data_IF_603645603470
#
_entry.id   IF_603645603470
#
_cell.length_a   1.000
_cell.length_b   1.000
_cell.length_c   1.000
_cell.angle_alpha   90.00
_cell.angle_beta   90.00
_cell.angle_gamma   90.00
#
_symmetry.space_group_name_H-M   'P 1'
#
loop_
_entity.id
_entity.type
_entity.pdbx_description
1 polymer ?
#
# COMPACT_ATOMS: atom_id res chain seq x y z
N UNK A 1 38.14 -48.29 18.59
CA UNK A 1 37.33 -48.03 17.39
C UNK A 1 35.14 -47.55 17.56
N UNK A 2 35.32 -47.05 18.11
CA UNK A 2 33.69 -46.41 18.76
C UNK A 2 33.06 -45.21 18.95
N UNK A 3 34.11 -44.11 18.25
CA UNK A 3 33.61 -42.60 17.68
C UNK A 3 32.92 -42.53 16.52
N UNK A 4 33.32 -43.20 15.53
CA UNK A 4 32.78 -43.03 14.15
C UNK A 4 31.38 -43.37 13.75
N UNK A 5 31.29 -44.24 14.81
CA UNK A 5 29.32 -44.71 14.52
C UNK A 5 28.91 -43.65 14.98
N UNK A 6 28.67 -43.07 16.03
CA UNK A 6 27.65 -41.44 16.82
C UNK A 6 27.78 -40.64 15.84
N UNK A 7 28.86 -40.01 15.08
CA UNK A 7 28.86 -39.14 14.16
C UNK A 7 27.91 -39.59 12.64
N UNK A 8 28.21 -40.74 12.40
CA UNK A 8 27.31 -41.02 11.05
C UNK A 8 25.77 -41.18 11.54
N UNK A 9 25.26 -41.77 13.07
CA UNK A 9 23.71 -41.78 12.92
C UNK A 9 23.29 -40.41 13.38
N UNK A 10 23.82 -39.03 14.22
CA UNK A 10 23.27 -37.83 14.51
C UNK A 10 23.46 -37.07 12.78
N UNK A 11 24.21 -37.22 11.84
CA UNK A 11 24.36 -37.02 10.40
C UNK A 11 23.00 -37.52 10.12
N UNK A 12 22.89 -38.75 9.74
CA UNK A 12 21.50 -39.07 9.22
C UNK A 12 20.39 -38.63 9.92
N UNK A 13 20.27 -38.45 11.33
CA UNK A 13 19.06 -38.19 11.78
C UNK A 13 18.52 -36.80 11.59
N UNK A 14 19.70 -36.00 11.35
CA UNK A 14 19.25 -34.97 10.69
C UNK A 14 19.60 -34.50 9.35
N UNK A 15 19.71 -35.04 8.66
CA UNK A 15 19.26 -35.48 7.23
C UNK A 15 18.08 -35.52 6.79
N UNK A 16 17.69 -36.57 7.88
CA UNK A 16 15.89 -37.06 7.67
C UNK A 16 14.85 -36.21 8.13
N UNK A 17 15.55 -35.67 9.25
CA UNK A 17 14.42 -34.27 10.00
C UNK A 17 14.66 -32.84 8.74
N UNK A 18 15.87 -32.79 8.08
CA UNK A 18 15.52 -31.75 6.45
C UNK A 18 14.72 -32.77 5.94
N UNK A 19 14.90 -33.34 5.57
CA UNK A 19 13.76 -33.57 4.42
C UNK A 19 12.69 -33.94 4.49
N UNK A 20 12.28 -34.68 5.89
CA UNK A 20 10.39 -34.79 6.29
C UNK A 20 10.65 -33.12 6.69
N UNK A 21 10.81 -32.10 6.76
CA UNK A 21 10.60 -30.84 7.20
C UNK A 21 10.18 -30.39 5.60
N UNK A 22 11.58 -30.35 4.72
CA UNK A 22 11.45 -29.77 3.28
C UNK A 22 10.08 -30.38 2.51
N UNK A 23 9.74 -31.80 2.61
CA UNK A 23 8.87 -32.27 2.23
C UNK A 23 7.49 -31.72 2.93
N UNK A 24 7.54 -31.17 4.03
CA UNK A 24 5.75 -30.59 4.62
C UNK A 24 5.66 -29.24 4.05
N UNK A 25 7.30 -28.74 4.01
CA UNK A 25 6.69 -27.38 3.50
C UNK A 25 6.48 -27.50 1.83
N UNK A 26 6.42 -28.14 0.84
CA UNK A 26 6.12 -27.92 -0.09
C UNK A 26 4.81 -28.77 -0.62
N UNK A 27 4.30 -29.33 0.75
CA UNK A 27 3.22 -30.02 0.71
C UNK A 27 2.24 -28.75 0.62
N UNK A 28 2.39 -27.59 2.24
CA UNK A 28 1.95 -26.71 2.21
C UNK A 28 1.88 -25.60 1.20
N UNK A 29 2.73 -25.21 0.58
CA UNK A 29 2.79 -24.22 -0.41
C UNK A 29 1.70 -24.97 -1.90
N UNK A 30 2.00 -26.07 -2.14
CA UNK A 30 1.43 -26.74 -3.10
C UNK A 30 -0.26 -26.29 -2.52
N UNK A 31 -0.49 -26.55 -1.97
CA UNK A 31 -1.97 -26.34 -1.23
C UNK A 31 -2.98 -25.36 -1.10
N UNK A 32 -1.47 -24.01 -0.72
CA UNK A 32 -1.91 -22.23 -0.77
C UNK A 32 -2.19 -22.37 -2.36
N UNK A 33 -0.39 -22.47 -2.90
CA UNK A 33 -0.81 -22.36 -4.40
C UNK A 33 -2.14 -22.20 -5.37
N UNK A 34 -2.53 -23.85 -4.82
CA UNK A 34 -3.71 -24.43 -6.17
C UNK A 34 -5.19 -23.49 -5.06
N UNK A 35 -5.18 -23.23 -3.94
CA UNK A 35 -6.19 -23.29 -3.16
C UNK A 35 -6.53 -21.09 -3.86
N UNK A 36 -5.26 -20.88 -3.60
CA UNK A 36 -4.97 -18.74 -4.09
C UNK A 36 -5.73 -19.12 -5.62
N UNK A 37 -5.12 -19.94 -6.51
CA UNK A 37 -5.06 -20.10 -8.14
C UNK A 37 -6.77 -20.28 -8.32
N UNK A 38 -8.00 -20.86 -7.69
CA UNK A 38 -9.01 -21.42 -7.81
C UNK A 38 -10.08 -20.71 -7.09
N UNK A 39 -9.80 -20.19 -5.99
CA UNK A 39 -10.79 -19.12 -5.63
C UNK A 39 -10.80 -17.77 -6.88
N UNK A 40 -10.00 -17.24 -7.52
CA UNK A 40 -10.02 -16.21 -8.07
C UNK A 40 -10.90 -16.86 -9.73
N UNK A 41 -10.78 -17.92 -9.96
CA UNK A 41 -11.52 -17.91 -11.22
C UNK A 41 -13.29 -17.98 -10.89
N UNK A 42 -13.49 -18.93 -9.61
CA UNK A 42 -15.02 -18.88 -9.67
C UNK A 42 -16.00 -17.54 -9.35
N UNK A 43 -15.02 -16.49 -9.14
CA UNK A 43 -15.84 -15.54 -8.41
C UNK A 43 -16.13 -14.90 -9.85
N UNK A 44 -15.29 -14.77 -10.88
CA UNK A 44 -15.42 -14.14 -12.35
C UNK A 44 -16.43 -14.64 -13.08
N UNK A 45 -16.73 -15.67 -12.85
CA UNK A 45 -17.84 -15.72 -13.74
C UNK A 45 -19.84 -15.80 -13.35
N UNK A 46 -19.86 -15.05 -12.33
CA UNK A 46 -21.34 -15.03 -11.23
C UNK A 46 -22.22 -13.29 -11.73
N UNK A 47 -20.91 -12.73 -12.44
CA UNK A 47 -21.32 -11.39 -12.03
C UNK A 47 -21.63 -10.67 -13.55
N UNK A 48 -22.09 -11.71 -14.53
CA UNK A 48 -22.24 -11.26 -16.17
C UNK A 48 -23.83 -11.57 -16.32
N UNK A 49 -24.92 -11.41 -15.18
CA UNK A 49 -26.22 -11.62 -15.99
C UNK A 49 -26.64 -11.00 -14.72
N UNK A 50 -26.92 -8.79 -15.14
CA UNK A 50 -28.19 -8.50 -14.21
C UNK A 50 -28.22 -7.00 -14.75
N UNK A 51 -29.17 -6.25 -15.46
CA UNK A 51 -29.37 -4.93 -15.52
C UNK A 51 -29.13 -4.30 -16.50
N UNK A 52 -30.40 -3.73 -17.55
CA UNK A 52 -30.79 -3.65 -18.33
C UNK A 52 -31.87 -2.58 -18.25
N UNK A 53 -32.22 -1.67 -18.22
CA UNK A 53 -33.16 -0.67 -18.55
C UNK A 53 -33.78 0.76 -16.93
N UNK A 54 -33.51 1.79 -17.05
CA UNK A 54 -34.64 2.82 -17.57
C UNK A 54 -33.65 4.19 -17.36
N UNK A 55 -34.38 5.29 -18.19
CA UNK A 55 -34.18 6.64 -18.53
C UNK A 55 -35.19 7.25 -18.24
N UNK A 56 -35.04 8.81 -18.05
CA UNK A 56 -36.07 9.58 -18.15
C UNK A 56 -37.28 10.26 -17.26
N UNK A 57 -36.83 11.43 -16.47
CA UNK A 57 -36.58 13.09 -16.47
C UNK A 57 -38.17 13.80 -16.99
N UNK A 58 -38.29 14.62 -16.86
CA UNK A 58 -39.42 15.93 -16.32
C UNK A 58 -40.48 15.90 -16.00
N UNK A 59 -41.07 17.21 -15.28
CA UNK A 59 -40.73 18.35 -15.65
C UNK A 59 -41.09 19.42 -14.59
N UNK A 60 -40.17 20.77 -13.42
CA UNK A 60 -40.49 22.25 -13.79
C UNK A 60 -42.27 22.46 -13.68
N UNK A 61 -42.57 23.88 -12.49
CA UNK A 61 -43.00 25.04 -12.20
C UNK A 61 -42.81 25.72 -11.09
N UNK A 62 -42.57 26.44 -10.02
CA UNK A 62 -42.74 27.89 -10.98
C UNK A 62 -42.92 28.89 -9.91
N UNK A 63 -42.04 29.98 -10.02
CA UNK A 63 -42.40 31.27 -9.12
C UNK A 63 -42.73 31.71 -7.74
N UNK A 64 -42.23 32.74 -6.84
CA UNK A 64 -41.80 34.15 -7.14
C UNK A 64 -40.77 34.84 -6.30
N UNK A 65 -40.69 36.10 -6.43
CA UNK A 65 -39.51 37.15 -5.42
C UNK A 65 -40.51 38.07 -5.18
N UNK A 66 -39.82 39.46 -5.11
CA UNK A 66 -38.41 39.98 -4.25
C UNK A 66 -39.09 40.90 -2.74
N UNK A 67 -37.95 41.47 -2.52
CA UNK A 67 -37.37 42.98 -1.94
C UNK A 67 -36.56 43.11 -0.32
N UNK A 68 -35.20 43.27 -0.18
CA UNK A 68 -34.38 44.13 -0.69
C UNK A 68 -34.29 44.90 0.85
N UNK A 69 -33.00 44.92 1.60
CA UNK A 69 -32.85 46.39 2.11
C UNK A 69 -30.95 46.21 2.33
N UNK A 70 -30.98 47.42 2.44
CA UNK A 70 -28.93 47.31 2.51
C UNK A 70 -28.49 47.80 3.87
N UNK A 71 -27.30 47.43 4.18
CA UNK A 71 -26.43 48.44 5.37
C UNK A 71 -25.10 47.87 5.32
N UNK A 72 -24.55 48.45 5.71
CA UNK A 72 -22.59 48.78 5.80
C UNK A 72 -22.42 48.40 7.09
N UNK A 73 -21.73 47.61 7.18
CA UNK A 73 -20.83 47.51 8.02
C UNK A 73 -19.05 47.46 8.34
N UNK A 74 -18.01 48.35 7.95
CA UNK A 74 -16.79 48.00 8.40
C UNK A 74 -16.41 47.87 9.65
N UNK A 75 -15.71 47.14 10.61
CA UNK A 75 -15.24 46.37 11.08
C UNK A 75 -13.65 45.88 10.86
N UNK A 76 -12.71 46.86 11.45
CA UNK A 76 -11.15 46.26 11.31
C UNK A 76 -11.30 45.28 12.69
N UNK A 77 -10.72 44.41 11.99
CA UNK A 77 -10.43 43.16 13.10
C UNK A 77 -8.87 42.78 12.33
N UNK A 78 -7.97 43.19 13.62
CA UNK A 78 -6.13 42.83 12.88
C UNK A 78 -6.50 41.00 13.52
N UNK A 79 -5.60 40.34 12.57
CA UNK A 79 -5.90 38.71 12.70
C UNK A 79 -4.72 38.46 13.97
N UNK A 80 -5.77 37.99 14.95
CA UNK A 80 -4.93 37.22 16.15
C UNK A 80 -4.20 36.35 15.50
N UNK A 81 -3.11 35.52 16.55
CA UNK A 81 -1.89 34.94 15.83
C UNK A 81 -2.53 33.55 15.94
N UNK A 82 -2.86 33.18 14.99
CA UNK A 82 -4.28 31.21 15.12
C UNK A 82 -2.51 30.43 15.13
N UNK A 83 -2.59 29.31 16.59
CA UNK A 83 -1.52 28.68 16.38
C UNK A 83 -1.53 27.73 15.85
N UNK A 84 -0.18 27.28 15.81
CA UNK A 84 0.05 25.89 14.23
C UNK A 84 -1.20 24.96 14.31
N UNK A 85 -2.15 24.32 15.19
CA UNK A 85 -2.75 23.53 15.79
C UNK A 85 -4.28 24.06 14.79
N UNK A 86 -4.26 25.30 14.89
CA UNK A 86 -5.98 25.72 14.41
C UNK A 86 -5.50 26.03 12.98
N UNK A 87 -4.35 26.70 12.57
CA UNK A 87 -4.27 26.63 11.08
C UNK A 87 -4.60 25.50 10.48
N UNK A 88 -4.01 23.69 10.84
CA UNK A 88 -4.02 23.11 10.64
C UNK A 88 -4.96 22.57 10.24
N UNK A 89 -6.06 22.67 11.40
CA UNK A 89 -7.56 22.26 11.49
C UNK A 89 -8.48 22.99 10.16
N UNK A 90 -8.26 24.48 9.99
CA UNK A 90 -8.39 25.35 9.25
C UNK A 90 -8.53 24.63 7.85
N UNK A 91 -7.29 24.42 7.74
CA UNK A 91 -6.63 23.80 6.20
C UNK A 91 -7.08 22.51 5.91
N UNK A 92 -7.29 22.23 6.73
CA UNK A 92 -8.06 20.72 6.55
C UNK A 92 -9.39 20.65 6.28
N UNK A 93 -10.09 21.37 6.51
CA UNK A 93 -11.99 22.35 6.24
C UNK A 93 -11.72 22.31 4.89
N UNK A 94 -10.73 23.28 4.62
CA UNK A 94 -10.71 23.90 3.47
C UNK A 94 -10.05 22.61 2.37
N UNK A 95 -9.63 21.51 2.67
CA UNK A 95 -9.66 20.42 1.28
C UNK A 95 -10.51 19.29 1.28
N UNK A 96 -11.42 19.20 2.40
CA UNK A 96 -12.70 18.80 2.47
C UNK A 96 -13.90 18.94 1.66
N UNK A 97 -13.28 20.23 1.31
CA UNK A 97 -14.33 21.11 -0.07
C UNK A 97 -13.15 21.40 -1.37
N UNK A 98 -12.70 20.55 -1.58
CA UNK A 98 -11.78 20.58 -3.01
C UNK A 98 -12.71 20.37 -3.87
N UNK A 99 -13.07 21.80 -4.99
CA UNK A 99 -14.05 21.50 -5.64
C UNK A 99 -13.70 20.58 -7.29
N UNK A 100 -12.45 19.65 -6.98
CA UNK A 100 -11.98 18.91 -7.97
C UNK A 100 -12.54 17.12 -7.39
N UNK A 101 -13.19 17.21 -5.92
CA UNK A 101 -13.44 16.15 -5.65
C UNK A 101 -14.77 16.02 -5.66
N UNK A 102 -15.47 15.38 -6.36
CA UNK A 102 -16.97 14.85 -6.67
C UNK A 102 -17.78 15.31 -5.47
N UNK A 103 -18.62 16.20 -5.14
CA UNK A 103 -19.63 15.69 -3.70
C UNK A 103 -20.58 14.18 -3.66
N UNK A 104 -20.03 13.93 -4.75
CA UNK A 104 -20.53 12.07 -5.13
C UNK A 104 -19.63 11.26 -3.67
N UNK A 105 -18.39 11.46 -4.41
CA UNK A 105 -17.54 11.24 -3.48
C UNK A 105 -17.05 11.29 -2.15
N UNK A 106 -17.01 12.38 -2.01
CA UNK A 106 -17.21 12.85 -0.69
C UNK A 106 -18.27 12.53 0.29
N UNK A 107 -19.30 12.45 -0.20
CA UNK A 107 -20.18 12.30 0.54
C UNK A 107 -19.78 10.32 0.84
N UNK A 108 -19.37 9.95 0.25
CA UNK A 108 -19.01 8.56 0.55
C UNK A 108 -17.88 8.24 1.97
N UNK A 109 -16.64 8.94 1.46
CA UNK A 109 -15.72 9.00 2.28
C UNK A 109 -15.60 9.89 3.60
N UNK A 110 -16.64 11.29 3.54
CA UNK A 110 -17.31 11.80 5.02
C UNK A 110 -18.18 10.39 6.19
N UNK A 111 -17.32 9.90 7.02
CA UNK A 111 -18.13 9.42 7.56
C UNK A 111 -17.36 9.70 8.77
N UNK A 112 -18.12 9.20 10.36
CA UNK A 112 -17.78 9.54 11.06
C UNK A 112 -16.49 9.41 12.37
N UNK A 113 -15.87 8.17 11.48
CA UNK A 113 -14.58 7.63 11.93
C UNK A 113 -13.64 7.74 11.08
N UNK A 114 -13.82 8.65 9.42
CA UNK A 114 -13.06 8.86 8.56
C UNK A 114 -11.43 9.46 9.45
N UNK A 115 -12.25 11.14 10.19
CA UNK A 115 -10.55 11.44 10.83
C UNK A 115 -10.42 10.62 11.67
N UNK A 116 -10.74 9.54 12.52
CA UNK A 116 -10.12 8.45 13.33
C UNK A 116 -9.30 7.47 12.97
N UNK A 117 -9.62 7.37 11.44
CA UNK A 117 -8.98 6.24 10.70
C UNK A 117 -7.76 6.82 9.85
N UNK A 118 -7.84 7.83 9.06
CA UNK A 118 -7.13 8.68 8.34
C UNK A 118 -6.75 10.05 8.72
N UNK A 119 -5.96 10.49 7.91
CA UNK A 119 -5.54 11.85 7.73
C UNK A 119 -6.38 12.46 7.58
N UNK A 120 -6.26 14.34 7.48
CA UNK A 120 -7.06 15.12 6.49
C UNK A 120 -6.56 14.90 4.98
N UNK A 121 -7.99 15.09 4.38
CA UNK A 121 -7.78 15.08 3.02
C UNK A 121 -6.43 15.47 2.55
N UNK A 122 -5.58 14.93 1.35
CA UNK A 122 -5.14 15.73 0.56
C UNK A 122 -5.49 16.53 -0.80
N UNK A 123 -4.69 17.62 -1.02
CA UNK A 123 -5.30 18.43 -2.38
C UNK A 123 -5.28 17.26 -3.38
N UNK A 124 -6.56 17.39 -4.06
CA UNK A 124 -6.48 16.94 -5.78
C UNK A 124 -5.19 16.39 -6.22
N UNK A 125 -4.90 15.58 -6.65
CA UNK A 125 -3.88 15.33 -7.53
C UNK A 125 -3.91 14.22 -8.17
N UNK A 126 -4.37 14.05 -9.81
CA UNK A 126 -4.00 13.08 -10.54
C UNK A 126 -2.71 12.46 -10.43
N UNK A 127 -2.01 13.42 -10.32
CA UNK A 127 -0.25 12.28 -10.09
C UNK A 127 -0.34 11.47 -9.19
N UNK A 128 -0.06 9.97 -10.06
CA UNK A 128 0.40 8.94 -9.16
C UNK A 128 1.86 8.89 -9.11
N UNK A 129 2.55 8.47 -8.14
CA UNK A 129 3.59 8.59 -7.69
C UNK A 129 4.57 7.20 -7.50
N UNK A 130 5.57 7.26 -8.73
CA UNK A 130 6.21 5.63 -9.40
C UNK A 130 7.89 6.18 -9.30
N UNK A 131 8.27 7.54 -9.08
CA UNK A 131 9.58 7.93 -8.66
C UNK A 131 9.62 9.30 -8.27
N UNK A 132 10.66 10.09 -7.74
CA UNK A 132 11.18 11.11 -7.42
C UNK A 132 12.58 11.11 -8.17
N UNK A 133 13.15 11.64 -8.91
CA UNK A 133 14.51 11.82 -9.96
C UNK A 133 14.98 12.96 -9.21
N UNK A 134 14.74 14.05 -8.46
CA UNK A 134 15.02 14.78 -7.87
C UNK A 134 15.75 14.76 -6.25
N UNK A 135 15.45 13.53 -5.93
CA UNK A 135 15.72 12.52 -4.38
C UNK A 135 17.31 11.95 -4.99
N UNK A 136 18.09 12.69 -5.86
CA UNK A 136 19.35 11.91 -6.35
C UNK A 136 19.55 10.40 -6.14
N UNK A 137 20.85 9.91 -5.07
CA UNK A 137 21.03 8.40 -5.15
C UNK A 137 20.56 8.06 -3.69
N UNK A 138 18.85 8.33 -3.50
CA UNK A 138 17.92 7.64 -2.87
C UNK A 138 16.99 6.75 -3.57
N UNK A 139 16.44 5.17 -2.98
CA UNK A 139 15.99 4.54 -3.28
C UNK A 139 14.72 3.63 -2.60
N UNK A 140 13.66 3.91 -3.13
CA UNK A 140 12.55 3.25 -2.16
C UNK A 140 12.40 1.56 -2.47
N UNK A 141 12.85 0.62 -1.26
CA UNK A 141 12.62 -0.71 -1.41
C UNK A 141 10.89 -1.16 -1.44
N UNK A 142 9.88 -1.91 -1.83
CA UNK A 142 8.79 -1.91 -1.58
C UNK A 142 8.31 -3.29 -1.78
N UNK A 143 7.51 -3.96 -1.06
CA UNK A 143 7.26 -5.47 -0.82
C UNK A 143 5.25 -5.33 -1.08
N UNK A 144 4.74 -5.86 -1.70
CA UNK A 144 3.62 -6.00 -1.74
C UNK A 144 2.55 -7.29 -1.39
N UNK A 145 1.47 -7.70 -1.09
CA UNK A 145 0.65 -8.51 -0.67
C UNK A 145 1.12 -9.19 0.72
N UNK A 146 1.72 -8.67 1.30
CA UNK A 146 1.93 -9.16 2.87
C UNK A 146 0.45 -8.57 3.83
N UNK A 147 1.13 -8.96 5.18
CA UNK A 147 1.87 -9.89 5.51
C UNK A 147 1.70 -11.06 5.26
N UNK A 148 2.79 -12.25 5.51
CA UNK A 148 2.94 -13.67 5.22
C UNK A 148 3.71 -13.60 6.38
N UNK A 149 3.18 -15.13 7.59
CA UNK A 149 3.85 -15.81 8.39
C UNK A 149 5.75 -16.49 7.85
N UNK A 150 6.35 -16.15 7.97
CA UNK A 150 7.62 -16.47 8.05
C UNK A 150 8.31 -15.57 7.29
N UNK A 151 7.68 -15.39 6.45
CA UNK A 151 8.23 -14.50 5.35
C UNK A 151 8.51 -12.85 5.39
N UNK A 152 7.58 -12.24 6.06
CA UNK A 152 8.18 -10.90 6.50
C UNK A 152 8.90 -10.82 7.66
N UNK A 153 8.70 -11.83 8.98
CA UNK A 153 9.66 -11.63 9.47
C UNK A 153 11.43 -11.74 8.73
N UNK A 154 11.40 -12.54 7.33
CA UNK A 154 12.58 -12.61 7.16
C UNK A 154 13.12 -11.50 6.07
N UNK A 155 12.36 -10.81 5.67
CA UNK A 155 12.09 -9.77 4.81
C UNK A 155 12.88 -8.47 5.92
N UNK A 156 12.09 -8.66 7.23
CA UNK A 156 12.41 -7.93 7.76
C UNK A 156 13.90 -7.49 8.32
N UNK A 157 13.82 -8.70 9.13
CA UNK A 157 15.37 -9.23 9.53
C UNK A 157 16.63 -8.69 8.70
N UNK A 158 16.47 -9.15 7.18
CA UNK A 158 17.42 -8.96 6.25
C UNK A 158 17.48 -7.88 6.23
N UNK A 159 16.34 -6.49 6.44
CA UNK A 159 16.65 -5.68 6.20
C UNK A 159 17.43 -4.37 6.99
N UNK A 160 16.62 -4.67 8.56
CA UNK A 160 17.51 -4.63 9.63
C UNK A 160 18.64 -4.90 9.86
N UNK A 161 19.11 -6.20 9.51
CA UNK A 161 21.14 -6.56 9.44
C UNK A 161 21.69 -5.82 8.64
N UNK A 162 20.71 -5.11 7.48
CA UNK A 162 21.66 -4.30 6.49
C UNK A 162 21.19 -2.95 6.50
N UNK A 163 20.73 -2.71 7.74
CA UNK A 163 20.47 -1.32 8.14
C UNK A 163 20.30 -0.47 6.81
N UNK A 164 18.95 -0.69 6.50
CA UNK A 164 17.91 -0.50 5.43
C UNK A 164 16.49 -0.49 5.92
N UNK A 165 15.80 0.69 5.56
CA UNK A 165 14.10 0.45 5.66
C UNK A 165 13.10 0.36 4.75
N UNK A 166 11.95 -0.04 4.06
CA UNK A 166 11.58 -0.09 3.19
C UNK A 166 9.96 0.20 3.32
N UNK A 167 9.01 -0.04 2.72
CA UNK A 167 7.72 0.55 2.64
C UNK A 167 7.02 -0.94 2.18
N UNK A 168 6.06 -0.94 2.99
CA UNK A 168 5.20 -2.73 3.28
C UNK A 168 3.88 -2.12 2.99
N UNK A 169 3.32 -2.49 1.67
CA UNK A 169 2.08 -2.44 1.15
C UNK A 169 1.05 -3.33 1.60
N UNK A 170 0.34 -3.66 2.77
CA UNK A 170 0.03 -4.99 2.77
C UNK A 170 -1.71 -5.24 2.36
N UNK A 171 -1.62 -6.03 2.22
CA UNK A 171 -3.40 -6.85 1.98
C UNK A 171 -4.19 -7.07 3.52
N UNK A 172 -5.29 -5.81 3.30
CA UNK A 172 -6.01 -6.10 4.80
C UNK A 172 -6.44 -7.35 5.15
N UNK A 173 -6.63 -8.03 4.81
CA UNK A 173 -7.10 -9.48 4.71
C UNK A 173 -6.26 -10.07 5.56
N UNK A 174 -4.91 -9.89 5.34
CA UNK A 174 -3.73 -10.87 5.81
C UNK A 174 -3.31 -10.08 6.71
N UNK A 175 -3.16 -8.74 6.89
CA UNK A 175 -3.30 -8.01 8.40
C UNK A 175 -4.26 -8.24 9.12
N UNK A 176 -5.42 -8.76 8.86
CA UNK A 176 -6.66 -8.79 9.92
C UNK A 176 -6.21 -10.21 10.78
N UNK A 177 -5.80 -11.10 10.06
CA UNK A 177 -4.82 -12.32 10.67
C UNK A 177 -3.78 -12.29 11.66
N UNK A 178 -3.24 -11.54 11.41
CA UNK A 178 -1.49 -11.42 11.54
C UNK A 178 -1.16 -10.13 11.61
N UNK A 179 -1.76 -8.99 12.85
CA UNK A 179 -1.83 -7.94 13.42
C UNK A 179 -0.30 -7.26 14.11
N UNK A 180 0.15 -8.81 14.78
CA UNK A 180 1.50 -8.96 15.18
C UNK A 180 2.74 -8.44 14.04
N UNK A 181 2.35 -9.06 12.70
CA UNK A 181 3.42 -8.60 11.70
C UNK A 181 3.33 -7.27 11.23
N UNK A 182 2.35 -6.63 11.29
CA UNK A 182 2.39 -5.79 11.61
C UNK A 182 2.75 -4.29 12.26
N UNK A 183 3.07 -4.99 13.49
CA UNK A 183 3.35 -4.36 14.93
C UNK A 183 5.07 -4.31 14.56
N UNK A 184 5.39 -5.77 14.30
CA UNK A 184 6.72 -5.71 13.65
C UNK A 184 7.37 -5.10 12.33
N UNK A 185 7.01 -5.01 11.55
CA UNK A 185 7.22 -4.12 10.57
C UNK A 185 7.76 -2.63 10.57
N UNK A 186 6.52 -2.21 12.05
CA UNK A 186 6.52 -0.86 12.12
C UNK A 186 8.11 -0.58 13.44
N UNK A 187 8.22 -1.99 14.34
CA UNK A 187 8.87 -1.82 15.51
C UNK A 187 10.59 -1.27 14.65
N UNK A 188 10.77 -2.53 13.46
CA UNK A 188 11.68 -2.26 13.04
C UNK A 188 12.12 -1.10 12.11
N UNK A 189 11.43 -0.20 12.13
CA UNK A 189 11.52 1.27 11.27
C UNK A 189 10.96 0.93 9.76
N UNK A 190 10.60 0.28 9.99
CA UNK A 190 9.62 0.06 7.82
C UNK A 190 8.66 0.88 8.05
N UNK A 191 8.04 1.41 6.93
CA UNK A 191 6.85 2.45 6.86
C UNK A 191 5.70 1.15 6.23
N UNK A 192 4.45 1.15 6.19
CA UNK A 192 3.19 0.71 6.07
C UNK A 192 2.45 1.23 5.39
N UNK A 193 2.20 0.83 4.01
CA UNK A 193 0.79 1.36 3.06
C UNK A 193 0.13 0.28 2.92
N UNK A 194 -1.36 0.70 2.12
CA UNK A 194 -2.40 0.22 1.72
C UNK A 194 -2.02 -0.55 0.62
N UNK A 195 -2.55 -2.10 0.65
CA UNK A 195 -3.13 -2.62 -0.62
C UNK A 195 -4.44 -3.27 -0.92
N UNK A 196 -5.27 -2.17 -0.70
CA UNK A 196 -6.42 -3.00 -0.65
C UNK A 196 -6.86 -4.07 0.82
N UNK A 197 -8.24 -4.11 0.76
CA UNK A 197 -8.52 -5.34 1.75
C UNK A 197 -8.43 -6.60 1.08
N UNK A 198 -9.16 -7.09 -0.30
CA UNK A 198 -9.10 -8.55 -0.69
C UNK A 198 -8.13 -8.60 -1.81
N UNK A 199 -7.61 -7.77 -2.27
CA UNK A 199 -6.63 -7.23 -3.66
C UNK A 199 -7.49 -7.48 -4.96
N UNK A 200 -8.35 -7.07 -4.98
CA UNK A 200 -9.47 -6.85 -5.82
C UNK A 200 -8.67 -5.73 -7.50
N UNK A 201 -9.09 -6.10 -8.58
CA UNK A 201 -9.01 -4.90 -9.50
C UNK A 201 -9.17 -3.40 -8.88
N UNK A 202 -9.39 -2.35 -8.40
CA UNK A 202 -10.05 -1.67 -8.05
C UNK A 202 -10.68 -0.98 -8.97
N UNK A 203 -10.13 -0.84 -10.51
CA UNK A 203 -10.99 -0.17 -11.45
C UNK A 203 -11.96 -0.56 -12.05
N UNK A 204 -12.54 -1.82 -11.28
CA UNK A 204 -13.45 -3.13 -11.93
C UNK A 204 -14.68 -2.25 -10.65
N UNK A 205 -13.95 -1.99 -9.48
CA UNK A 205 -15.13 -2.26 -8.32
C UNK A 205 -15.79 -0.75 -8.54
N UNK A 206 -17.09 -0.96 -7.82
CA UNK A 206 -17.97 0.07 -7.24
C UNK A 206 -17.36 1.43 -6.74
N UNK A 207 -17.75 2.56 -6.37
CA UNK A 207 -16.85 3.30 -5.20
C UNK A 207 -17.08 3.50 -4.42
N UNK A 208 -18.02 2.75 -3.55
CA UNK A 208 -18.60 2.29 -2.41
C UNK A 208 -17.69 1.20 -1.95
N UNK A 209 -17.99 0.38 -2.84
CA UNK A 209 -16.60 -1.04 -2.71
C UNK A 209 -15.47 -0.66 -2.55
N UNK A 210 -14.67 0.14 -3.29
CA UNK A 210 -13.44 0.70 -2.77
C UNK A 210 -13.25 1.31 -1.79
N UNK A 211 -14.28 2.63 -1.44
CA UNK A 211 -14.02 3.12 -0.16
C UNK A 211 -13.74 1.85 1.11
N UNK A 212 -14.73 1.01 0.89
CA UNK A 212 -14.65 -0.04 2.07
C UNK A 212 -13.53 -0.72 2.26
N UNK A 213 -12.80 -1.58 0.97
CA UNK A 213 -11.77 -1.81 0.91
C UNK A 213 -10.40 -0.98 1.60
N UNK A 214 -10.66 -0.01 1.73
CA UNK A 214 -9.33 1.34 2.07
C UNK A 214 -9.68 1.33 3.76
N UNK A 215 -10.98 1.44 3.80
CA UNK A 215 -11.07 1.62 5.08
C UNK A 215 -11.04 0.39 6.03
N UNK A 216 -11.38 -0.78 5.82
CA UNK A 216 -11.11 -1.76 6.52
C UNK A 216 -9.67 -2.28 6.63
N UNK A 217 -8.85 -2.01 5.49
CA UNK A 217 -7.78 -2.43 5.66
C UNK A 217 -6.98 -1.09 6.84
N UNK A 218 -6.91 0.57 6.58
CA UNK A 218 -6.66 1.39 7.56
C UNK A 218 -7.31 0.89 8.96
N UNK A 219 -8.31 0.61 9.27
CA UNK A 219 -8.79 0.39 10.59
C UNK A 219 -7.86 -0.80 11.11
N UNK A 220 -7.96 -2.26 10.12
CA UNK A 220 -6.62 -2.77 11.03
C UNK A 220 -5.53 -2.69 11.41
N UNK A 221 -4.94 -1.58 10.25
CA UNK A 221 -3.30 -1.53 10.71
C UNK A 221 -3.22 -0.53 11.39
N UNK A 222 -4.58 0.49 11.79
CA UNK A 222 -4.44 1.42 12.79
C UNK A 222 -4.53 0.67 14.48
N UNK A 223 -5.75 0.16 14.51
CA UNK A 223 -6.00 -0.57 15.48
C UNK A 223 -4.43 -1.66 16.09
N UNK A 224 -4.07 -2.36 14.96
CA UNK A 224 -2.79 -2.77 15.34
C UNK A 224 -1.17 -2.30 15.42
N UNK A 225 -1.45 -1.05 15.27
CA UNK A 225 -0.25 -0.34 15.30
C UNK A 225 -0.34 1.01 15.66
N UNK A 226 -1.30 1.91 16.20
CA UNK A 226 -1.31 3.09 16.30
C UNK A 226 -1.27 3.73 14.89
N UNK A 227 -0.24 3.40 13.92
CA UNK A 227 -0.58 4.33 12.71
C UNK A 227 -1.23 4.29 11.76
N UNK A 228 -1.54 5.55 11.38
CA UNK A 228 -2.18 6.01 9.85
C UNK A 228 -1.37 5.66 8.91
N UNK A 229 -1.56 4.94 8.15
CA UNK A 229 -0.53 5.00 6.73
C UNK A 229 -1.31 5.92 5.63
N UNK A 230 -0.22 6.50 5.05
CA UNK A 230 -0.72 7.64 3.89
C UNK A 230 -0.29 7.12 2.42
N UNK A 231 0.02 5.90 2.03
CA UNK A 231 0.20 5.72 0.99
C UNK A 231 -0.99 4.32 0.45
N UNK A 232 -1.20 4.91 -0.64
CA UNK A 232 -2.13 3.20 -1.00
C UNK A 232 -1.37 3.10 -2.72
N UNK A 233 -1.23 1.63 -2.46
CA UNK A 233 -0.75 0.97 -4.15
C UNK A 233 -2.23 0.39 -4.47
N UNK A 234 -2.68 0.68 -5.52
CA UNK A 234 -4.14 -0.53 -6.02
C UNK A 234 -3.14 -1.90 -6.73
N UNK A 235 -3.49 -2.80 -6.48
CA UNK A 235 -3.61 -3.98 -6.44
C UNK A 235 -3.39 -4.27 -7.89
N UNK A 236 -2.60 -4.97 -8.57
CA UNK A 236 -2.20 -4.80 -9.81
C UNK A 236 -1.27 -3.40 -10.82
N UNK A 237 -1.37 -2.50 -10.07
CA UNK A 237 -1.23 -1.48 -10.24
C UNK A 237 -2.56 -0.35 -11.12
N UNK A 238 -3.42 -1.09 -11.02
CA UNK A 238 -4.88 -1.02 -11.80
C UNK A 238 -5.79 -0.23 -11.23
N UNK A 239 -5.78 1.53 -11.73
CA UNK A 239 -6.46 2.41 -10.93
C UNK A 239 -7.56 3.41 -12.24
N UNK A 240 -7.71 4.11 -11.91
CA UNK A 240 -8.90 5.08 -12.45
C UNK A 240 -9.02 6.37 -11.90
N UNK A 241 -9.41 7.47 -12.45
CA UNK A 241 -9.94 8.65 -11.96
C UNK A 241 -10.57 8.64 -10.43
N UNK A 242 -11.70 7.65 -10.58
CA UNK A 242 -12.33 7.53 -9.40
C UNK A 242 -11.30 6.74 -7.96
N UNK A 243 -11.09 6.00 -8.28
CA UNK A 243 -9.75 5.26 -7.61
C UNK A 243 -9.14 6.23 -6.92
N UNK A 244 -8.13 7.55 -7.94
CA UNK A 244 -7.53 8.54 -7.53
C UNK A 244 -8.30 9.61 -6.58
N UNK A 245 -9.24 9.79 -6.92
CA UNK A 245 -10.31 10.91 -6.42
C UNK A 245 -10.92 10.26 -4.94
N UNK A 246 -10.93 8.85 -4.25
CA UNK A 246 -11.48 8.17 -3.01
C UNK A 246 -10.15 8.57 -2.49
N UNK A 247 -9.14 8.20 -3.11
CA UNK A 247 -7.65 7.94 -2.25
C UNK A 247 -7.49 9.43 -1.45
N UNK A 248 -7.95 10.58 -2.94
CA UNK A 248 -7.31 11.78 -2.18
C UNK A 248 -8.01 12.21 -1.01
N UNK A 249 -9.05 12.19 -1.24
CA UNK A 249 -10.75 12.28 -0.35
C UNK A 249 -10.10 11.73 1.52
N UNK A 250 -9.68 10.03 0.93
CA UNK A 250 -9.45 9.62 2.18
C UNK A 250 -7.80 10.05 2.55
N UNK A 251 -7.11 11.32 2.27
CA UNK A 251 -5.61 11.53 2.70
C UNK A 251 -4.72 10.67 1.91
N UNK A 252 -5.20 9.75 1.11
CA UNK A 252 -4.22 8.36 0.96
C UNK A 252 -3.47 9.31 -0.64
N UNK A 253 -1.85 8.89 -0.67
CA UNK A 253 -1.48 9.02 -2.40
C UNK A 253 -1.27 8.13 -2.85
N UNK A 254 -1.41 7.77 -3.71
CA UNK A 254 -1.72 6.81 -4.85
C UNK A 254 -0.12 6.42 -5.62
N UNK A 255 0.45 5.44 -4.94
CA UNK A 255 2.05 5.20 -5.23
C UNK A 255 1.78 3.87 -6.25
N UNK A 256 2.90 4.08 -7.34
CA UNK A 256 3.33 2.77 -8.50
C UNK A 256 5.12 2.43 -8.14
N UNK A 257 5.28 2.19 -8.89
CA UNK A 257 6.72 1.81 -8.77
C UNK A 257 7.36 2.21 -10.74
N UNK A 258 8.99 2.38 -10.88
CA UNK A 258 9.42 2.86 -11.84
C UNK A 258 10.33 1.43 -12.56
N UNK A 259 10.80 0.18 -11.19
CA UNK A 259 11.06 -0.86 -11.26
C UNK A 259 10.60 -2.05 -10.81
N UNK A 260 10.47 -2.70 -12.08
CA UNK A 260 9.74 -4.00 -11.81
C UNK A 260 10.82 -5.01 -12.23
N UNK A 261 11.14 -6.64 -11.15
CA UNK A 261 11.97 -7.20 -11.94
C UNK A 261 10.69 -8.54 -12.30
N UNK A 262 9.40 -8.34 -12.35
CA UNK A 262 8.76 -9.08 -12.99
C UNK A 262 8.40 -10.83 -11.66
N UNK A 263 9.10 -10.28 -10.60
CA UNK A 263 9.28 -11.29 -9.67
C UNK A 263 7.86 -12.13 -9.01
N UNK A 264 7.01 -11.62 -9.54
CA UNK A 264 5.80 -12.02 -9.42
C UNK A 264 5.86 -13.54 -9.99
N UNK A 265 6.68 -13.49 -11.16
CA UNK A 265 6.18 -14.84 -11.95
C UNK A 265 6.94 -15.85 -11.79
N UNK A 266 7.71 -15.70 -10.31
CA UNK A 266 8.89 -16.22 -9.82
C UNK A 266 10.40 -16.79 -10.35
N UNK A 267 10.55 -15.64 -11.20
CA UNK A 267 12.14 -15.84 -12.14
C UNK A 267 13.38 -16.52 -11.28
N UNK A 268 14.36 -16.81 -11.82
CA UNK A 268 15.66 -17.18 -10.53
C UNK A 268 15.58 -15.78 -10.45
N UNK A 269 16.42 -15.87 -9.23
CA UNK A 269 17.69 -15.07 -8.42
C UNK A 269 18.31 -13.89 -8.68
N UNK A 270 19.20 -14.43 -9.72
CA UNK A 270 19.83 -13.66 -10.54
C UNK A 270 19.08 -13.27 -11.59
N UNK A 271 17.81 -12.91 -12.45
CA UNK A 271 17.11 -12.58 -12.99
C UNK A 271 16.27 -10.89 -12.18
N UNK A 272 16.05 -11.53 -11.07
CA UNK A 272 15.60 -10.67 -10.54
C UNK A 272 16.57 -9.31 -9.75
N UNK A 273 17.60 -9.77 -9.55
CA UNK A 273 18.73 -8.71 -9.05
C UNK A 273 19.44 -8.27 -10.69
N UNK A 274 19.03 -8.85 -11.83
CA UNK A 274 20.07 -8.05 -12.86
C UNK A 274 19.14 -7.50 -13.37
N UNK A 275 17.34 -7.36 -13.18
CA UNK A 275 16.41 -6.75 -13.41
C UNK A 275 16.22 -5.27 -12.41
N UNK A 276 16.61 -5.75 -11.43
CA UNK A 276 16.27 -4.44 -10.51
C UNK A 276 18.02 -3.51 -11.00
N UNK A 277 18.52 -3.92 -10.63
CA UNK A 277 20.15 -3.01 -11.06
C UNK A 277 19.98 -2.60 -12.67
N UNK A 278 19.68 -2.93 -13.48
CA UNK A 278 19.91 -2.46 -14.81
C UNK A 278 18.82 -1.32 -14.78
N UNK A 279 17.14 -1.51 -14.02
CA UNK A 279 16.48 -0.33 -14.33
C UNK A 279 16.35 0.60 -13.23
N UNK A 280 17.02 0.44 -12.03
CA UNK A 280 17.25 1.46 -10.96
C UNK A 280 18.23 2.27 -11.32
N UNK A 281 17.45 3.74 -11.13
CA UNK A 281 18.46 5.29 -11.28
C UNK A 281 17.48 5.98 -9.98
N UNK A 282 18.15 7.26 -9.75
CA UNK A 282 18.04 8.12 -8.55
C UNK A 282 16.81 8.26 -8.23
N UNK A 283 16.03 7.91 -7.18
CA UNK A 283 14.70 8.17 -7.19
C UNK A 283 13.80 6.94 -7.62
N UNK A 284 14.51 6.11 -7.55
CA UNK A 284 13.76 4.68 -8.30
C UNK A 284 12.87 4.05 -6.88
N UNK A 285 11.23 3.59 -7.40
CA UNK A 285 10.70 3.00 -6.03
C UNK A 285 10.73 1.60 -7.19
N UNK A 286 10.87 0.72 -6.49
CA UNK A 286 11.28 -0.80 -6.68
C UNK A 286 9.78 -1.83 -6.10
N UNK A 287 9.10 -1.99 -7.27
CA UNK A 287 8.33 -3.15 -6.66
C UNK A 287 8.68 -4.38 -6.21
N UNK A 288 8.45 -5.51 -5.14
CA UNK A 288 8.69 -6.65 -5.05
C UNK A 288 7.67 -7.18 -4.05
N UNK A 289 7.74 -8.81 -4.91
CA UNK A 289 6.38 -9.40 -4.02
C UNK A 289 6.59 -9.87 -2.69
N UNK A 290 6.12 -10.18 -1.45
CA UNK A 290 6.60 -11.05 -0.19
C UNK A 290 6.12 -12.50 -0.59
N UNK A 291 6.45 -12.97 -0.27
CA UNK A 291 6.28 -14.50 -0.11
C UNK A 291 6.67 -15.16 -1.37
N UNK A 292 7.91 -14.63 -2.03
CA UNK A 292 8.91 -15.04 -2.84
C UNK A 292 9.99 -15.48 -2.78
N UNK A 293 10.66 -16.94 -2.94
CA UNK A 293 11.81 -17.46 -2.29
C UNK A 293 12.87 -16.81 -3.14
N UNK A 294 12.76 -16.58 -4.11
CA UNK A 294 13.49 -16.18 -5.20
C UNK A 294 14.26 -14.65 -4.87
N UNK A 295 12.81 -14.01 -4.62
CA UNK A 295 13.05 -12.31 -4.41
C UNK A 295 13.61 -12.23 -2.74
N UNK A 296 13.22 -13.29 -2.03
CA UNK A 296 13.99 -12.85 -0.77
C UNK A 296 15.23 -13.52 -0.81
N UNK A 297 16.23 -14.41 -1.37
CA UNK A 297 17.45 -14.79 -2.02
C UNK A 297 17.72 -13.67 -2.67
N UNK A 298 17.18 -12.94 -3.31
CA UNK A 298 17.60 -11.56 -4.08
C UNK A 298 18.11 -10.52 -3.17
N UNK A 299 17.12 -10.51 -2.05
CA UNK A 299 17.41 -8.86 -1.64
C UNK A 299 18.74 -8.68 -0.97
N UNK A 300 19.41 -9.60 -0.53
CA UNK A 300 20.73 -9.37 -0.12
C UNK A 300 21.59 -8.47 -1.20
N UNK A 301 21.43 -8.98 -2.28
CA UNK A 301 22.57 -8.61 -3.53
C UNK A 301 22.25 -7.58 -3.49
N UNK A 302 20.53 -7.11 -3.93
CA UNK A 302 20.29 -6.31 -4.43
C UNK A 302 20.58 -5.11 -3.67
N UNK A 303 20.06 -5.12 -2.24
CA UNK A 303 21.01 -3.94 -1.63
C UNK A 303 22.39 -3.85 -1.31
N UNK A 304 23.33 -4.54 -1.39
CA UNK A 304 24.96 -4.93 -1.36
C UNK A 304 25.02 -3.84 -2.31
N UNK A 305 24.72 -4.26 -4.10
CA UNK A 305 24.84 -3.85 -4.57
C UNK A 305 24.32 -2.73 -5.66
N UNK A 306 23.75 -2.13 -5.26
CA UNK A 306 22.65 -0.90 -4.64
C UNK A 306 23.46 0.18 -3.72
N UNK A 307 24.19 -0.28 -2.48
CA UNK A 307 24.75 0.55 -1.41
C UNK A 307 26.44 0.74 -2.62
N UNK A 308 26.85 -0.34 -2.77
CA UNK A 308 28.07 0.13 -3.63
C UNK A 308 28.19 0.90 -4.65
N UNK A 309 27.18 1.46 -5.47
CA UNK A 309 26.88 1.81 -6.72
C UNK A 309 26.32 3.40 -5.87
N UNK A 310 26.41 3.86 -4.91
CA UNK A 310 26.34 4.59 -3.54
C UNK A 310 24.60 5.16 -3.85
N UNK A 311 23.62 4.24 -3.38
CA UNK A 311 22.32 4.43 -3.45
C UNK A 311 22.28 4.44 -1.42
N UNK A 312 21.11 5.27 -1.23
CA UNK A 312 21.02 5.37 -0.08
C UNK A 312 19.43 4.44 0.16
N UNK A 313 19.45 4.02 0.90
CA UNK A 313 17.47 3.11 0.80
C UNK A 313 16.98 4.26 1.80
N UNK A 314 15.60 4.39 1.44
CA UNK A 314 14.37 5.08 2.09
C UNK A 314 12.98 4.80 2.19
N UNK A 315 12.28 4.92 2.93
CA UNK A 315 11.18 4.60 2.63
C UNK A 315 10.07 5.45 1.55
N UNK A 316 8.98 4.70 0.98
CA UNK A 316 8.51 5.82 -0.04
C UNK A 316 7.86 7.35 0.39
N UNK A 317 7.80 7.80 2.27
CA UNK A 317 7.18 8.95 2.26
C UNK A 317 8.67 9.77 2.25
N UNK A 318 9.52 9.10 2.98
CA UNK A 318 11.18 9.89 2.94
C UNK A 318 11.32 10.15 1.45
N UNK A 319 11.65 9.37 0.71
CA UNK A 319 11.50 9.42 -0.98
C UNK A 319 11.22 10.25 -1.41
N UNK A 320 9.57 10.89 -1.28
CA UNK A 320 8.76 11.76 -1.58
C UNK A 320 8.58 13.26 -1.12
N UNK A 321 9.06 13.38 0.35
CA UNK A 321 9.23 14.75 1.02
C UNK A 321 10.16 15.45 0.48
N UNK A 322 11.04 14.76 -0.40
CA UNK A 322 12.39 15.70 -1.18
C UNK A 322 12.04 16.08 -2.53
N UNK A 323 11.52 17.56 -1.78
CA UNK A 323 11.18 18.45 -3.33
C UNK A 323 12.30 19.44 -3.40
N UNK A 324 12.81 19.61 -4.43
CA UNK A 324 13.68 21.09 -4.70
C UNK A 324 13.06 22.44 -4.33
#
# INVERSE_FOLDING_TARGET
>A
MRFKSFAIILLVSILVGSVAFAYKYITEDKYLQTNFYSANQKENVNLNTLDSKSNNSKTITSEERPLSETEQNYVSSTPEPSTPEKVLEKHNKDLDNDPNISQFILNFVNRPERDKLFGSPVAFSKKVLGSNPSSGKEVALTFDDGPFPIYTEKYVDILKSMDVKATFFVIGKHAEKHPELLKYIVENGNEIGLHSYSHFNMKKLKPEKMVEELYKTQQIIVEATGIKPTLFRPPFGAYNSISIEISNALGLKVVLWNVDPDDWRNPSVESVVNRVLSHTRDGSIILMHEGKPNTLAALPQIIKKLKEEGYKFVTVSELLEKRD
#
